data_IF_167561443356
#
_entry.id   IF_167561443356
#
_cell.length_a   1.000
_cell.length_b   1.000
_cell.length_c   1.000
_cell.angle_alpha   90.00
_cell.angle_beta   90.00
_cell.angle_gamma   90.00
#
_symmetry.space_group_name_H-M   'P 1'
#
loop_
_entity.id
_entity.type
_entity.pdbx_description
1 polymer ?
#
# COMPACT_ATOMS: atom_id res chain seq x y z
N UNK A 1 -38.40 -15.28 71.04
CA UNK A 1 -37.74 -14.37 69.70
C UNK A 1 -38.67 -13.27 69.46
N UNK A 2 -38.77 -12.24 69.48
CA UNK A 2 -39.86 -11.38 69.16
C UNK A 2 -39.65 -11.41 67.50
N UNK A 3 -40.98 -11.02 66.95
CA UNK A 3 -40.88 -10.49 65.32
C UNK A 3 -40.36 -9.67 64.78
N UNK A 4 -40.10 -8.57 65.44
CA UNK A 4 -39.30 -7.32 65.29
C UNK A 4 -37.48 -7.78 65.47
N UNK A 5 -37.29 -8.48 66.23
CA UNK A 5 -35.75 -8.90 66.08
C UNK A 5 -35.69 -9.82 65.00
N UNK A 6 -36.62 -10.44 64.60
CA UNK A 6 -36.16 -11.59 63.47
C UNK A 6 -35.98 -10.44 62.02
N UNK A 7 -36.63 -9.60 61.94
CA UNK A 7 -36.88 -8.38 61.15
C UNK A 7 -35.95 -7.88 61.25
N UNK A 8 -35.01 -7.38 61.93
CA UNK A 8 -33.95 -6.65 62.65
C UNK A 8 -32.76 -7.70 61.91
N UNK A 9 -32.35 -8.87 62.20
CA UNK A 9 -31.31 -9.62 61.61
C UNK A 9 -31.42 -9.74 60.39
N UNK A 10 -32.51 -10.33 59.73
CA UNK A 10 -32.55 -9.99 58.34
C UNK A 10 -32.27 -8.91 57.57
N UNK A 11 -32.15 -7.59 57.79
CA UNK A 11 -32.09 -6.59 57.37
C UNK A 11 -30.56 -6.49 57.21
N UNK A 12 -29.89 -6.22 58.79
CA UNK A 12 -28.45 -6.60 59.04
C UNK A 12 -27.80 -7.47 58.09
N UNK A 13 -28.30 -9.06 57.99
CA UNK A 13 -27.98 -9.45 56.67
C UNK A 13 -27.81 -9.06 55.72
N UNK A 14 -28.80 -8.68 55.12
CA UNK A 14 -29.25 -8.15 53.59
C UNK A 14 -28.10 -7.10 53.35
N UNK A 15 -27.66 -6.11 54.66
CA UNK A 15 -27.02 -4.82 54.53
C UNK A 15 -25.94 -5.46 54.86
N UNK A 16 -25.32 -6.50 54.89
CA UNK A 16 -23.77 -6.77 55.15
C UNK A 16 -23.53 -7.08 53.56
N UNK A 17 -24.38 -8.12 53.21
CA UNK A 17 -24.33 -8.97 51.81
C UNK A 17 -24.20 -7.67 50.84
N UNK A 18 -24.98 -6.60 50.90
CA UNK A 18 -24.80 -5.22 50.03
C UNK A 18 -23.60 -4.94 49.80
N UNK A 19 -22.72 -4.69 50.76
CA UNK A 19 -21.91 -4.02 51.63
C UNK A 19 -20.59 -4.43 50.64
N UNK A 20 -20.71 -6.13 51.41
CA UNK A 20 -19.56 -6.76 50.70
C UNK A 20 -19.34 -6.93 49.05
N UNK A 21 -20.67 -7.06 48.32
CA UNK A 21 -21.04 -6.79 47.05
C UNK A 21 -20.67 -5.87 46.54
N UNK A 22 -20.55 -4.32 47.27
CA UNK A 22 -20.02 -3.46 46.50
C UNK A 22 -18.51 -3.11 47.18
N UNK A 23 -17.78 -3.82 47.93
CA UNK A 23 -16.14 -3.92 48.73
C UNK A 23 -15.56 -4.56 47.20
N UNK A 24 -16.57 -5.74 46.58
CA UNK A 24 -15.73 -6.86 45.72
C UNK A 24 -15.72 -5.87 44.49
N UNK A 25 -16.84 -4.53 43.89
CA UNK A 25 -16.74 -4.15 42.53
C UNK A 25 -15.71 -3.01 43.13
N UNK A 26 -15.34 -2.34 43.83
CA UNK A 26 -14.32 -1.41 44.29
C UNK A 26 -12.99 -2.72 43.75
N UNK A 27 -12.14 -3.48 44.49
CA UNK A 27 -11.55 -4.17 44.16
C UNK A 27 -11.14 -4.52 42.76
N UNK A 28 -12.13 -5.01 42.43
CA UNK A 28 -12.40 -5.24 40.90
C UNK A 28 -12.00 -4.38 40.07
N UNK A 29 -12.59 -3.29 40.30
CA UNK A 29 -12.17 -1.65 39.63
C UNK A 29 -10.70 -1.28 39.40
N UNK A 30 -10.06 -1.52 40.80
CA UNK A 30 -8.89 -1.11 40.78
C UNK A 30 -7.62 -2.38 40.55
N UNK A 31 -8.69 -3.57 39.75
CA UNK A 31 -7.49 -4.27 39.49
C UNK A 31 -7.12 -3.93 38.03
N UNK A 32 -8.37 -3.56 37.37
CA UNK A 32 -8.63 -2.78 35.76
C UNK A 32 -7.99 -1.20 35.47
N UNK A 33 -7.49 -0.83 36.56
CA UNK A 33 -7.02 0.48 36.78
C UNK A 33 -5.24 0.17 36.12
N UNK A 34 -4.48 1.10 35.71
CA UNK A 34 -3.02 1.23 34.88
C UNK A 34 -2.16 1.50 36.82
N UNK A 35 -1.56 0.50 37.11
CA UNK A 35 -0.79 0.37 38.44
C UNK A 35 0.18 1.27 38.48
N UNK A 36 -0.54 2.87 38.14
CA UNK A 36 -0.23 4.22 38.20
C UNK A 36 0.39 4.15 39.73
N UNK A 37 1.51 4.32 40.10
CA UNK A 37 2.13 4.08 41.26
C UNK A 37 1.24 4.11 42.61
N UNK A 38 0.99 2.97 43.43
CA UNK A 38 0.30 3.08 44.13
C UNK A 38 1.48 3.12 45.08
N UNK A 39 1.36 4.38 45.92
CA UNK A 39 2.40 4.52 46.77
C UNK A 39 3.01 3.57 47.86
N UNK A 40 4.11 2.81 47.47
CA UNK A 40 3.69 1.44 48.09
C UNK A 40 3.69 1.80 49.86
N UNK A 41 2.56 1.49 50.09
CA UNK A 41 2.33 1.57 52.00
C UNK A 41 0.63 1.95 51.87
N UNK A 42 0.29 2.90 51.20
CA UNK A 42 -1.04 3.63 51.28
C UNK A 42 -2.31 2.49 50.60
N UNK A 43 -3.56 2.08 51.81
CA UNK A 43 -4.41 1.99 51.19
C UNK A 43 -5.02 2.98 50.34
N UNK A 44 -5.35 3.39 49.17
CA UNK A 44 -6.30 3.79 47.97
C UNK A 44 -7.74 3.86 48.79
N UNK A 45 -8.41 4.87 48.75
CA UNK A 45 -9.45 5.16 49.18
C UNK A 45 -10.52 5.20 48.14
N UNK A 46 -11.71 4.74 48.70
CA UNK A 46 -13.00 3.77 47.15
C UNK A 46 -13.05 5.41 46.34
N UNK A 47 -12.58 6.92 47.21
CA UNK A 47 -12.99 8.16 46.61
C UNK A 47 -11.72 8.15 45.01
N UNK A 48 -10.64 7.82 45.69
CA UNK A 48 -9.40 7.92 44.64
C UNK A 48 -9.51 6.43 43.79
N UNK A 49 -10.18 5.48 44.07
CA UNK A 49 -10.40 4.69 42.99
C UNK A 49 -11.25 4.87 41.58
N UNK A 50 -12.45 5.74 42.38
CA UNK A 50 -13.33 6.24 41.89
C UNK A 50 -12.82 7.63 40.62
N UNK A 51 -12.38 8.53 41.22
CA UNK A 51 -11.50 9.07 40.25
C UNK A 51 -10.53 9.10 39.52
N UNK A 52 -9.84 8.18 40.27
CA UNK A 52 -8.79 7.37 38.79
C UNK A 52 -9.50 6.69 37.60
N UNK A 53 -10.92 5.64 37.69
CA UNK A 53 -11.14 5.19 36.96
C UNK A 53 -12.10 6.53 35.94
N UNK A 54 -12.32 7.01 36.11
CA UNK A 54 -12.89 8.46 35.88
C UNK A 54 -12.34 9.40 34.25
N UNK A 55 -10.72 9.21 35.22
CA UNK A 55 -9.41 9.75 34.41
C UNK A 55 -8.97 8.89 33.78
N UNK A 56 -9.17 7.52 34.01
CA UNK A 56 -8.62 6.77 32.90
C UNK A 56 -9.13 6.33 31.95
N UNK A 57 -10.95 6.13 31.65
CA UNK A 57 -11.97 6.43 31.01
C UNK A 57 -11.63 7.54 29.59
N UNK A 58 -11.07 8.77 30.54
CA UNK A 58 -11.18 9.87 29.92
C UNK A 58 -9.94 9.86 29.06
N UNK A 59 -9.20 9.03 29.40
CA UNK A 59 -7.80 8.94 28.71
C UNK A 59 -7.92 8.11 27.37
N UNK A 60 -8.11 7.32 28.09
CA UNK A 60 -9.02 5.57 27.09
C UNK A 60 -9.71 6.21 26.03
N UNK A 61 -10.74 6.59 26.08
CA UNK A 61 -11.49 7.55 24.48
C UNK A 61 -10.78 8.19 24.35
N UNK A 62 -9.24 8.97 24.61
CA UNK A 62 -8.83 10.27 23.81
C UNK A 62 -7.70 9.90 23.11
N UNK A 63 -7.39 8.22 23.63
CA UNK A 63 -6.46 7.48 22.95
C UNK A 63 -6.77 6.76 21.57
N UNK A 64 -8.20 6.53 22.01
CA UNK A 64 -8.90 5.85 20.47
C UNK A 64 -8.94 6.94 19.82
N UNK A 65 -9.64 7.76 20.23
CA UNK A 65 -9.67 9.37 18.94
C UNK A 65 -8.06 9.36 17.75
N UNK A 66 -7.46 9.45 19.25
CA UNK A 66 -5.76 9.60 18.27
C UNK A 66 -5.13 8.26 17.66
N UNK A 67 -5.84 7.03 17.91
CA UNK A 67 -5.57 5.92 17.20
C UNK A 67 -5.80 5.94 15.69
N UNK A 68 -7.44 6.42 15.61
CA UNK A 68 -8.26 6.75 14.64
C UNK A 68 -7.75 7.56 13.56
N UNK A 69 -7.01 8.92 13.93
CA UNK A 69 -6.36 9.93 13.34
C UNK A 69 -5.67 9.25 12.77
N UNK A 70 -4.49 8.53 13.35
CA UNK A 70 -3.16 7.86 12.79
C UNK A 70 -3.94 6.45 11.87
N UNK A 71 -4.57 6.02 12.33
CA UNK A 71 -5.06 4.73 11.13
C UNK A 71 -5.61 5.40 9.97
N UNK A 72 -6.15 6.49 9.75
CA UNK A 72 -6.54 7.31 8.68
C UNK A 72 -5.44 7.96 8.08
N UNK A 73 -4.72 8.88 8.53
CA UNK A 73 -3.38 8.78 8.12
C UNK A 73 -2.93 7.72 7.29
N UNK A 74 -2.39 6.62 7.74
CA UNK A 74 -1.77 5.67 6.95
C UNK A 74 -2.21 4.56 5.62
N UNK A 75 -4.20 4.84 6.10
CA UNK A 75 -4.60 4.26 5.19
C UNK A 75 -4.48 5.76 3.88
N UNK A 76 -4.41 6.57 4.10
CA UNK A 76 -4.41 7.90 3.23
C UNK A 76 -2.91 7.32 2.63
N UNK A 77 -1.90 7.02 3.10
CA UNK A 77 -0.76 6.96 2.58
C UNK A 77 -0.61 5.96 1.99
N UNK A 78 -0.91 4.48 2.45
CA UNK A 78 -0.83 3.01 1.37
C UNK A 78 -1.84 3.67 0.43
N UNK A 79 -2.74 4.56 0.41
CA UNK A 79 -3.42 4.55 -1.03
C UNK A 79 -2.49 5.57 -2.40
N UNK A 80 -2.03 6.43 -1.82
CA UNK A 80 -1.45 7.10 -1.83
C UNK A 80 -0.02 6.58 -2.83
N UNK A 81 0.92 5.39 -2.06
CA UNK A 81 1.70 4.55 -2.42
C UNK A 81 1.22 3.51 -3.84
N UNK A 82 -0.03 2.80 -3.33
CA UNK A 82 -0.73 2.45 -4.22
C UNK A 82 -0.76 2.60 -5.65
N UNK A 83 -1.52 4.04 -5.80
CA UNK A 83 -1.45 4.77 -6.88
C UNK A 83 -0.54 4.82 -7.54
N UNK A 84 0.83 5.31 -6.80
CA UNK A 84 2.11 5.87 -7.04
C UNK A 84 2.53 4.22 -8.20
N UNK A 85 2.13 3.03 -7.23
CA UNK A 85 3.06 1.60 -7.67
C UNK A 85 2.20 1.51 -8.98
N UNK A 86 0.82 1.66 -9.31
CA UNK A 86 -0.14 1.23 -10.42
C UNK A 86 0.44 2.20 -11.60
N UNK A 87 1.02 3.52 -11.10
CA UNK A 87 1.24 4.27 -12.34
C UNK A 87 2.95 4.10 -13.06
N UNK A 88 3.90 3.66 -11.93
CA UNK A 88 5.03 2.74 -12.15
C UNK A 88 5.02 1.45 -13.25
N UNK A 89 3.75 0.56 -12.77
CA UNK A 89 3.33 -0.73 -13.88
C UNK A 89 2.75 -0.07 -15.19
N UNK A 90 2.23 1.00 -15.55
CA UNK A 90 1.90 1.18 -16.63
C UNK A 90 2.72 2.05 -17.18
N UNK A 91 3.79 2.58 -16.83
CA UNK A 91 4.94 3.27 -17.28
C UNK A 91 5.97 2.51 -17.67
N UNK A 92 5.81 1.14 -17.26
CA UNK A 92 6.82 0.01 -17.14
C UNK A 92 6.37 -0.88 -18.58
N UNK A 93 5.01 -1.16 -18.63
CA UNK A 93 4.46 -1.34 -19.59
C UNK A 93 4.44 -0.68 -21.29
N UNK A 94 4.17 0.85 -20.74
CA UNK A 94 4.67 1.26 -22.10
C UNK A 94 6.14 1.48 -22.53
N UNK A 95 7.14 1.64 -21.94
CA UNK A 95 7.84 1.79 -22.29
C UNK A 95 8.68 0.79 -22.75
N UNK A 96 8.94 -0.69 -22.17
CA UNK A 96 8.60 -1.89 -22.39
C UNK A 96 8.14 -2.25 -24.03
N UNK A 97 7.16 -1.93 -24.55
CA UNK A 97 6.31 -2.38 -25.42
C UNK A 97 6.86 -1.76 -26.49
N UNK A 98 7.06 -0.13 -26.36
CA UNK A 98 7.48 0.86 -27.30
C UNK A 98 8.92 0.78 -27.65
N UNK A 99 9.85 0.34 -26.59
CA UNK A 99 11.32 0.11 -26.98
C UNK A 99 11.40 -1.36 -28.30
N UNK A 100 10.90 -2.51 -27.42
CA UNK A 100 11.04 -3.31 -28.12
C UNK A 100 10.07 -3.35 -29.56
N UNK A 101 9.20 -2.27 -29.70
CA UNK A 101 8.36 -2.16 -31.21
C UNK A 101 9.33 -1.08 -31.86
N UNK A 102 10.02 -0.36 -31.21
CA UNK A 102 11.20 0.25 -31.90
C UNK A 102 12.67 -0.43 -32.17
N UNK A 103 12.88 -1.29 -31.61
CA UNK A 103 13.90 -2.04 -31.68
C UNK A 103 13.64 -3.20 -32.78
N UNK A 104 12.30 -3.77 -32.57
CA UNK A 104 12.34 -4.70 -33.67
C UNK A 104 11.66 -3.80 -35.52
N UNK A 105 11.47 -2.81 -35.65
CA UNK A 105 10.98 -1.79 -36.71
C UNK A 105 12.47 -1.70 -36.78
N UNK A 106 13.61 -1.42 -36.35
CA UNK A 106 14.64 -0.95 -36.65
C UNK A 106 15.68 -2.04 -37.11
N UNK A 107 15.14 -3.54 -36.56
CA UNK A 107 16.02 -4.48 -37.13
C UNK A 107 15.26 -4.93 -38.53
N UNK A 108 13.99 -5.13 -38.88
CA UNK A 108 12.99 -5.58 -39.93
C UNK A 108 14.04 -4.31 -40.97
N UNK A 109 13.73 -3.09 -40.52
CA UNK A 109 14.73 -2.13 -41.25
C UNK A 109 16.43 -2.63 -42.21
N UNK A 110 16.97 -2.77 -41.14
CA UNK A 110 18.37 -3.48 -41.53
C UNK A 110 18.32 -4.46 -42.41
N UNK A 111 17.36 -5.62 -42.10
CA UNK A 111 17.09 -6.53 -42.71
C UNK A 111 16.87 -6.21 -44.01
N UNK A 112 15.73 -6.10 -44.47
CA UNK A 112 15.40 -5.18 -45.69
C UNK A 112 16.60 -4.25 -46.56
N UNK A 113 16.99 -3.56 -45.85
CA UNK A 113 18.16 -2.79 -46.57
C UNK A 113 19.46 -4.10 -46.85
N UNK A 114 19.76 -5.20 -46.34
CA UNK A 114 20.83 -5.89 -46.16
C UNK A 114 20.04 -7.33 -47.32
N UNK A 115 19.04 -7.38 -47.61
CA UNK A 115 18.35 -8.22 -48.91
C UNK A 115 18.46 -7.09 -50.03
N UNK A 116 18.85 -5.96 -49.45
CA UNK A 116 18.36 -4.90 -51.38
C UNK A 116 20.01 -4.95 -51.42
N UNK A 117 20.76 -5.26 -50.69
CA UNK A 117 22.43 -5.26 -50.68
C UNK A 117 22.77 -6.45 -51.42
N UNK A 118 22.05 -7.66 -50.84
CA UNK A 118 22.49 -8.92 -51.73
C UNK A 118 22.07 -9.29 -52.69
N UNK A 119 20.79 -8.65 -53.16
CA UNK A 119 20.09 -8.66 -54.57
C UNK A 119 21.02 -7.88 -55.43
N UNK A 120 21.79 -6.72 -55.16
CA UNK A 120 21.66 -5.53 -56.51
C UNK A 120 23.79 -5.37 -56.40
N UNK A 121 24.06 -6.11 -55.47
CA UNK A 121 25.88 -5.87 -54.59
C UNK A 121 26.59 -7.05 -55.41
N UNK A 122 27.26 -6.93 -56.72
CA UNK A 122 28.12 -7.91 -57.06
C UNK A 122 29.45 -7.79 -56.61
N UNK A 123 29.85 -9.22 -55.49
CA UNK A 123 31.09 -8.55 -54.63
C UNK A 123 32.22 -9.77 -55.12
N UNK A 124 32.10 -10.28 -56.63
CA UNK A 124 32.82 -11.23 -57.45
C UNK A 124 34.05 -10.50 -58.02
N UNK A 125 34.33 -9.69 -57.97
CA UNK A 125 35.18 -8.83 -58.40
C UNK A 125 35.70 -7.18 -58.47
N UNK A 126 36.83 -6.48 -57.53
CA UNK A 126 37.01 -5.11 -57.81
C UNK A 126 36.28 -4.10 -58.05
N UNK A 127 36.18 -4.33 -59.33
CA UNK A 127 35.25 -3.41 -60.30
C UNK A 127 33.74 -3.39 -60.97
N UNK A 128 33.45 -4.71 -60.08
CA UNK A 128 31.96 -4.81 -60.43
C UNK A 128 31.46 -4.83 -59.36
N UNK A 129 32.05 -4.74 -57.78
CA UNK A 129 31.62 -4.39 -56.43
C UNK A 129 31.69 -2.72 -56.78
N UNK A 130 32.38 -1.98 -57.16
CA UNK A 130 32.83 -0.51 -57.05
C UNK A 130 31.66 0.00 -57.99
N UNK A 131 31.64 -0.44 -58.65
CA UNK A 131 30.50 -0.24 -60.01
C UNK A 131 28.72 -0.93 -59.10
N UNK A 132 28.26 -1.63 -59.02
CA UNK A 132 27.38 -2.19 -58.28
C UNK A 132 26.82 -1.76 -56.96
N UNK A 133 27.92 -1.13 -56.12
CA UNK A 133 27.84 -0.70 -55.02
C UNK A 133 26.78 0.62 -54.89
N UNK A 134 28.22 1.69 -56.19
CA UNK A 134 27.75 3.04 -56.14
C UNK A 134 25.85 3.25 -56.76
N UNK A 135 25.48 1.97 -57.49
CA UNK A 135 24.68 2.29 -58.49
C UNK A 135 23.36 1.56 -57.35
N UNK A 136 23.69 0.83 -56.14
CA UNK A 136 22.92 0.62 -55.34
C UNK A 136 22.34 1.43 -53.96
N UNK A 137 23.70 2.49 -53.94
CA UNK A 137 23.52 3.26 -53.09
C UNK A 137 22.29 4.63 -53.66
N UNK A 138 22.71 4.64 -54.98
CA UNK A 138 21.58 5.93 -56.02
C UNK A 138 20.40 5.32 -56.34
N UNK A 139 20.12 3.94 -56.03
CA UNK A 139 18.72 3.76 -56.06
C UNK A 139 18.36 3.11 -54.82
N UNK A 140 18.73 2.84 -53.83
CA UNK A 140 18.43 2.77 -52.77
C UNK A 140 17.34 3.79 -52.25
N UNK A 141 15.55 3.75 -52.09
CA UNK A 141 15.10 4.48 -51.56
C UNK A 141 14.59 4.65 -50.04
N UNK A 142 15.51 5.23 -49.00
CA UNK A 142 15.53 5.04 -47.27
C UNK A 142 14.10 5.45 -47.09
N UNK A 143 13.39 6.42 -48.12
CA UNK A 143 12.34 6.62 -47.18
C UNK A 143 11.02 6.04 -47.54
N UNK A 144 11.07 5.34 -48.81
CA UNK A 144 9.61 4.35 -48.95
C UNK A 144 9.98 3.30 -48.36
N UNK A 145 10.94 3.00 -48.19
CA UNK A 145 11.41 1.63 -46.92
C UNK A 145 11.09 2.08 -45.52
N UNK A 146 11.39 3.60 -45.08
CA UNK A 146 10.72 3.78 -43.85
C UNK A 146 9.31 3.66 -43.75
N UNK A 147 8.13 3.88 -45.12
CA UNK A 147 7.11 4.43 -44.78
C UNK A 147 6.64 3.14 -44.91
N UNK A 148 7.23 2.64 -45.74
CA UNK A 148 6.18 0.72 -45.04
C UNK A 148 6.61 -0.23 -44.47
N UNK A 149 7.35 0.41 -43.65
CA UNK A 149 7.78 0.01 -42.50
C UNK A 149 7.07 0.55 -41.33
N UNK A 150 6.63 1.69 -41.53
CA UNK A 150 5.52 2.28 -40.15
C UNK A 150 3.64 2.24 -40.86
N UNK A 151 3.64 2.08 -41.91
CA UNK A 151 2.71 1.46 -42.18
C UNK A 151 1.59 0.43 -41.56
N UNK A 152 2.50 -0.65 -41.32
CA UNK A 152 1.77 -1.42 -40.31
C UNK A 152 1.75 -1.44 -39.12
N UNK A 153 2.83 -0.67 -38.24
CA UNK A 153 2.56 -0.45 -36.71
C UNK A 153 1.71 0.74 -36.54
N UNK A 154 1.34 1.77 -37.80
CA UNK A 154 0.17 2.67 -37.55
C UNK A 154 -1.22 1.71 -37.30
N UNK A 155 -1.41 0.59 -37.92
CA UNK A 155 -3.11 -0.14 -37.74
C UNK A 155 -2.89 -1.30 -36.59
N UNK A 156 -1.76 -1.48 -35.76
CA UNK A 156 -1.26 -2.28 -34.62
C UNK A 156 -1.60 -0.90 -33.56
N UNK A 157 -1.36 0.13 -33.36
CA UNK A 157 -1.74 1.15 -32.01
C UNK A 157 -3.24 1.64 -32.47
N UNK A 158 -3.78 1.31 -33.38
CA UNK A 158 -5.82 1.73 -33.61
C UNK A 158 -6.57 0.22 -33.10
#
# INVERSE_FOLDING_TARGET
>A
MNSSERKKQTHLRCERQRREAINSGYSELKDLLPASASFTGCKTTNAAILFRAADYVKSLDSSIEKNEEELSKLQTQFAALEMILQQYENFSFDSQTSSVIQLKMLQNFLDKCFESFLANVDVSNYKSLTNSLLMWIERIDFQNMSDALLMPVYKQMK
#
